data_IF_271209808434
#
_entry.id   IF_271209808434
#
_cell.length_a   1.000
_cell.length_b   1.000
_cell.length_c   1.000
_cell.angle_alpha   90.00
_cell.angle_beta   90.00
_cell.angle_gamma   90.00
#
_symmetry.space_group_name_H-M   'P 1'
#
loop_
_entity.id
_entity.type
_entity.pdbx_description
1 polymer ?
#
# COMPACT_ATOMS: atom_id res chain seq x y z
N UNK A 1 19.32 -15.04 6.66
CA UNK A 1 20.60 -14.12 5.99
C UNK A 1 21.87 -13.91 6.28
N UNK A 2 22.46 -14.16 7.61
CA UNK A 2 23.98 -13.52 7.37
C UNK A 2 24.64 -14.60 6.45
N UNK A 3 24.26 -16.17 6.46
CA UNK A 3 25.16 -16.98 5.39
C UNK A 3 24.87 -16.50 4.37
N UNK A 4 24.06 -16.06 3.53
CA UNK A 4 23.97 -15.26 2.37
C UNK A 4 25.06 -14.33 2.48
N UNK A 5 25.73 -13.34 2.94
CA UNK A 5 26.47 -12.01 3.39
C UNK A 5 27.61 -12.51 2.00
N UNK A 6 27.47 -11.40 0.73
CA UNK A 6 29.08 -11.48 -0.06
C UNK A 6 27.97 -12.04 -0.85
N UNK A 7 26.45 -12.39 -1.73
CA UNK A 7 26.07 -12.56 -2.36
C UNK A 7 26.28 -12.31 -3.18
N UNK A 8 26.33 -12.40 -4.71
CA UNK A 8 26.47 -11.26 -5.73
C UNK A 8 25.28 -12.33 -6.66
N UNK A 9 24.37 -11.12 -7.74
CA UNK A 9 23.40 -11.66 -8.41
C UNK A 9 24.56 -12.32 -9.82
N UNK A 10 23.63 -12.71 -10.69
CA UNK A 10 24.21 -13.24 -11.94
C UNK A 10 24.22 -12.25 -13.20
N UNK A 11 24.29 -12.00 -14.29
CA UNK A 11 24.27 -11.11 -15.42
C UNK A 11 22.93 -11.45 -15.57
N UNK A 12 22.41 -9.85 -15.66
CA UNK A 12 20.86 -9.80 -16.02
C UNK A 12 20.30 -9.77 -14.68
N UNK A 13 20.25 -9.66 -13.41
CA UNK A 13 19.88 -9.45 -12.55
C UNK A 13 19.53 -11.03 -11.54
N UNK A 14 19.99 -12.12 -12.30
CA UNK A 14 19.73 -13.39 -12.01
C UNK A 14 19.78 -13.73 -10.64
N UNK A 15 18.94 -13.98 -10.10
CA UNK A 15 19.28 -14.42 -8.07
C UNK A 15 18.59 -15.21 -7.68
N UNK A 16 18.82 -16.58 -6.97
CA UNK A 16 18.26 -17.75 -6.48
C UNK A 16 16.93 -17.28 -5.83
N UNK A 17 16.65 -15.90 -5.28
CA UNK A 17 16.02 -15.17 -4.15
C UNK A 17 14.73 -14.97 -5.06
N UNK A 18 14.89 -13.88 -6.17
CA UNK A 18 14.44 -13.14 -7.71
C UNK A 18 13.39 -15.12 -7.98
N UNK A 19 14.39 -16.14 -8.52
CA UNK A 19 13.93 -17.07 -8.50
C UNK A 19 12.56 -17.77 -8.41
N UNK A 20 12.85 -17.62 -6.44
CA UNK A 20 12.43 -18.69 -5.62
C UNK A 20 11.07 -17.73 -5.46
N UNK A 21 11.20 -16.52 -5.45
CA UNK A 21 10.41 -15.72 -5.45
C UNK A 21 8.70 -15.51 -6.62
N UNK A 22 9.14 -15.57 -7.61
CA UNK A 22 8.65 -15.73 -9.03
C UNK A 22 7.62 -17.22 -8.91
N UNK A 23 8.89 -18.55 -8.53
CA UNK A 23 8.11 -19.30 -8.15
C UNK A 23 6.73 -19.47 -7.46
N UNK A 24 7.33 -18.99 -6.33
CA UNK A 24 5.97 -18.66 -5.61
C UNK A 24 5.08 -18.12 -5.58
N UNK A 25 5.01 -16.57 -6.31
CA UNK A 25 3.98 -15.52 -6.81
C UNK A 25 3.39 -16.53 -8.12
N UNK A 26 4.11 -17.43 -8.82
CA UNK A 26 3.90 -17.95 -10.01
C UNK A 26 3.54 -16.83 -11.50
N UNK A 27 4.73 -15.89 -11.48
CA UNK A 27 4.98 -14.58 -12.17
C UNK A 27 6.52 -14.59 -12.19
N UNK A 28 6.94 -15.10 -13.47
CA UNK A 28 8.22 -14.75 -14.60
C UNK A 28 9.04 -13.89 -14.34
N UNK A 29 8.39 -12.51 -14.06
CA UNK A 29 8.80 -11.05 -14.73
C UNK A 29 10.14 -10.59 -13.22
N UNK A 30 9.44 -11.66 -12.11
CA UNK A 30 10.23 -11.25 -10.67
C UNK A 30 12.09 -12.42 -10.70
N UNK A 31 11.92 -13.27 -12.17
CA UNK A 31 13.30 -13.79 -11.74
C UNK A 31 14.62 -13.01 -11.90
N UNK A 32 14.56 -12.12 -12.90
CA UNK A 32 15.83 -10.83 -13.07
C UNK A 32 15.18 -9.66 -13.00
N UNK A 33 14.57 -9.31 -11.51
CA UNK A 33 14.10 -7.72 -11.44
C UNK A 33 14.39 -7.62 -10.22
N UNK A 34 14.90 -6.32 -9.39
CA UNK A 34 15.80 -5.99 -8.59
C UNK A 34 14.89 -6.61 -7.32
N UNK A 35 15.60 -7.27 -6.20
CA UNK A 35 15.76 -7.87 -5.76
C UNK A 35 15.71 -7.57 -4.28
N UNK A 36 15.87 -6.52 -3.48
CA UNK A 36 15.81 -6.18 -2.12
C UNK A 36 14.77 -6.78 -1.34
N UNK A 37 13.82 -6.32 -2.02
CA UNK A 37 12.70 -7.15 -1.26
C UNK A 37 12.35 -8.37 -1.07
N UNK A 38 12.57 -9.26 -2.32
CA UNK A 38 12.20 -10.44 -2.33
C UNK A 38 13.36 -11.06 -1.75
N UNK A 39 14.68 -10.71 -1.35
CA UNK A 39 15.22 -11.21 -0.37
C UNK A 39 14.98 -11.33 0.73
N UNK A 40 13.95 -10.42 1.13
CA UNK A 40 13.56 -10.25 2.56
C UNK A 40 11.72 -11.15 2.72
N UNK A 41 11.69 -11.53 1.61
CA UNK A 41 10.90 -12.73 1.65
C UNK A 41 11.16 -13.53 1.98
N UNK A 42 11.95 -14.20 0.65
CA UNK A 42 12.64 -15.01 1.21
C UNK A 42 13.15 -15.63 2.62
N UNK A 43 14.03 -14.82 3.06
CA UNK A 43 14.47 -14.74 4.78
C UNK A 43 13.78 -14.89 5.69
N UNK A 44 12.26 -14.40 5.63
CA UNK A 44 11.18 -14.29 6.32
C UNK A 44 10.50 -15.95 5.99
N UNK A 45 10.44 -16.16 4.80
CA UNK A 45 9.50 -17.66 4.44
C UNK A 45 10.99 -18.82 5.42
N UNK A 46 12.13 -18.29 5.04
CA UNK A 46 13.09 -19.74 5.81
C UNK A 46 13.13 -19.21 6.97
N UNK A 47 12.72 -18.22 8.06
CA UNK A 47 12.95 -18.38 9.19
C UNK A 47 11.44 -18.75 10.29
N UNK A 48 10.37 -19.03 9.05
CA UNK A 48 8.73 -19.33 9.75
C UNK A 48 8.36 -17.66 10.03
N UNK A 49 8.60 -16.12 9.47
CA UNK A 49 7.82 -15.09 9.90
C UNK A 49 7.17 -14.77 8.87
N UNK A 50 7.21 -15.44 7.72
CA UNK A 50 6.13 -14.44 6.41
C UNK A 50 5.22 -13.62 6.78
N UNK A 51 4.40 -14.12 7.96
CA UNK A 51 3.42 -13.65 8.53
C UNK A 51 3.08 -11.98 9.34
N UNK A 52 4.36 -11.80 9.58
CA UNK A 52 4.88 -10.47 10.01
C UNK A 52 5.90 -9.92 9.63
N UNK A 53 6.63 -10.00 8.34
CA UNK A 53 7.23 -9.28 7.23
C UNK A 53 6.45 -9.64 5.84
N UNK A 54 5.39 -10.02 5.51
CA UNK A 54 4.65 -10.21 4.04
C UNK A 54 6.05 -10.67 3.38
N UNK A 55 5.02 -10.80 2.21
CA UNK A 55 5.36 -11.23 0.98
C UNK A 55 5.86 -10.05 -0.24
N UNK A 56 7.01 -9.13 -0.38
CA UNK A 56 6.91 -8.30 -1.24
C UNK A 56 7.62 -8.38 -2.31
N UNK A 57 8.15 -8.05 -3.53
CA UNK A 57 8.66 -7.23 -4.26
C UNK A 57 8.88 -5.74 -4.68
N UNK A 58 7.77 -5.06 -4.42
CA UNK A 58 7.72 -3.69 -4.69
C UNK A 58 7.92 -2.73 -3.59
N UNK A 59 8.97 -2.36 -3.03
CA UNK A 59 9.11 -1.56 -1.52
C UNK A 59 7.84 -0.44 -1.80
N UNK A 60 7.48 0.68 -1.95
CA UNK A 60 6.31 0.99 -1.57
C UNK A 60 4.90 0.48 -1.01
N UNK A 61 4.92 -0.95 -1.73
CA UNK A 61 3.52 -1.61 -1.07
C UNK A 61 4.02 -2.16 0.28
N UNK A 62 5.48 -2.60 0.33
CA UNK A 62 5.71 -3.46 1.48
C UNK A 62 5.72 -2.46 2.53
N UNK A 63 6.28 -0.66 2.37
CA UNK A 63 6.00 0.26 3.67
C UNK A 63 4.28 0.27 3.87
N UNK A 64 3.62 0.80 2.72
CA UNK A 64 2.33 0.54 3.00
C UNK A 64 1.59 -0.24 4.33
N UNK A 65 2.27 -1.62 3.67
CA UNK A 65 1.79 -2.13 4.63
C UNK A 65 1.94 -2.60 5.53
N UNK A 66 3.16 -2.25 6.27
CA UNK A 66 3.68 -2.10 7.88
C UNK A 66 2.61 -0.95 8.32
N UNK A 67 2.69 -0.13 7.89
CA UNK A 67 2.04 1.44 7.95
C UNK A 67 0.25 0.75 8.39
N UNK A 68 -0.50 -0.29 7.68
CA UNK A 68 -1.76 -1.15 7.68
C UNK A 68 -1.94 -1.78 8.63
N UNK A 69 -0.68 -2.29 9.10
CA UNK A 69 -0.31 -3.49 10.41
C UNK A 69 -0.36 -2.30 12.06
N UNK A 70 -0.03 -1.26 11.66
CA UNK A 70 0.15 -0.12 12.84
C UNK A 70 1.40 -0.72 13.16
N UNK A 71 2.23 -1.09 12.66
CA UNK A 71 3.73 -1.45 12.84
C UNK A 71 4.73 -1.01 12.50
N UNK A 72 4.66 0.79 11.58
CA UNK A 72 5.45 1.45 11.08
C UNK A 72 5.81 2.85 12.35
N UNK A 73 6.93 2.56 12.34
CA UNK A 73 8.06 4.14 13.26
C UNK A 73 8.53 4.80 12.51
N UNK A 74 8.94 5.51 13.12
CA UNK A 74 10.18 6.57 12.60
C UNK A 74 11.57 6.78 13.46
N UNK A 75 11.69 5.13 14.41
CA UNK A 75 12.64 5.26 15.56
C UNK A 75 13.55 3.97 14.83
N UNK A 76 14.93 3.88 14.27
CA UNK A 76 15.40 2.63 14.31
C UNK A 76 15.39 1.62 15.40
N UNK A 77 15.36 0.47 15.35
CA UNK A 77 15.59 -0.36 15.97
C UNK A 77 15.95 -2.03 15.68
N UNK A 78 16.85 -2.72 16.13
CA UNK A 78 17.58 -4.03 15.29
C UNK A 78 16.43 -4.98 15.01
N UNK A 79 15.94 -5.95 13.84
CA UNK A 79 15.25 -6.43 13.78
C UNK A 79 14.26 -5.58 12.70
N UNK A 80 14.06 -4.24 12.63
CA UNK A 80 13.33 -3.21 11.65
C UNK A 80 13.85 -3.47 10.37
N UNK A 81 12.60 -3.70 9.41
CA UNK A 81 12.96 -3.02 8.19
C UNK A 81 13.31 -1.49 8.01
N UNK A 82 14.36 -1.59 7.25
CA UNK A 82 14.09 0.49 7.15
C UNK A 82 14.26 0.31 5.78
N UNK A 83 13.34 1.51 5.41
CA UNK A 83 13.04 1.93 3.64
C UNK A 83 13.62 3.25 3.33
N UNK A 84 14.20 3.32 2.65
CA UNK A 84 14.92 4.14 1.87
C UNK A 84 14.16 5.28 0.69
N UNK A 85 14.05 6.19 0.62
CA UNK A 85 13.93 7.22 -0.44
C UNK A 85 15.52 8.32 -0.78
N UNK A 86 15.95 7.42 -2.22
CA UNK A 86 17.48 8.10 -2.49
C UNK A 86 17.33 9.75 -2.99
N UNK A 87 15.94 10.11 -3.16
CA UNK A 87 15.61 11.45 -3.49
C UNK A 87 15.84 12.17 -2.12
N UNK A 88 15.94 11.72 -0.91
CA UNK A 88 15.08 12.19 0.24
C UNK A 88 13.92 12.38 0.84
N UNK A 89 13.01 11.78 -0.11
CA UNK A 89 11.45 11.91 0.09
C UNK A 89 11.29 11.68 1.81
N UNK A 90 9.90 12.03 1.65
CA UNK A 90 9.48 11.24 3.40
C UNK A 90 8.09 10.40 3.38
N UNK A 91 7.95 10.09 2.19
CA UNK A 91 7.01 9.50 2.01
C UNK A 91 6.89 8.21 1.36
N UNK A 92 6.32 7.38 1.95
CA UNK A 92 6.03 6.13 1.68
C UNK A 92 6.35 5.37 -0.45
N UNK A 93 5.27 6.32 -0.65
CA UNK A 93 5.25 6.09 -2.24
C UNK A 93 6.62 6.74 -2.60
N UNK A 94 7.76 6.97 -2.29
CA UNK A 94 8.72 7.58 -2.80
C UNK A 94 9.80 6.12 -2.34
N UNK A 95 9.37 5.00 -1.66
CA UNK A 95 10.78 4.49 -1.45
C UNK A 95 11.19 3.57 -2.11
N UNK A 96 12.71 3.77 -2.74
CA UNK A 96 13.51 3.26 -3.31
C UNK A 96 13.96 1.67 -3.33
N UNK A 97 14.35 1.54 -1.62
CA UNK A 97 15.26 0.34 -1.39
C UNK A 97 14.71 -0.01 0.42
N UNK A 98 15.11 -1.28 0.47
CA UNK A 98 14.50 -1.89 1.79
C UNK A 98 16.00 -2.50 2.30
N UNK A 99 16.04 -2.47 3.62
CA UNK A 99 17.06 -3.48 4.12
C UNK A 99 16.32 -3.85 5.53
N UNK A 100 17.48 -4.51 6.34
CA UNK A 100 17.01 -5.05 7.89
C UNK A 100 18.21 -4.38 8.90
N UNK A 101 17.93 -3.58 9.74
CA UNK A 101 18.62 -2.97 10.51
C UNK A 101 19.36 -3.99 11.46
N UNK A 102 20.46 -4.23 11.63
CA UNK A 102 21.28 -5.30 12.28
C UNK A 102 21.77 -4.53 13.89
N UNK A 103 21.70 -3.48 13.45
CA UNK A 103 22.20 -2.50 14.76
C UNK A 103 22.39 -1.09 14.63
N UNK A 104 21.50 -0.22 16.05
CA UNK A 104 21.86 0.95 15.80
C UNK A 104 22.71 1.30 16.63
N UNK A 105 23.72 2.66 16.18
CA UNK A 105 24.85 3.39 16.53
C UNK A 105 24.90 4.63 16.56
N UNK A 106 24.06 5.24 17.70
CA UNK A 106 24.03 6.84 17.69
C UNK A 106 23.11 7.04 16.76
N UNK A 107 23.39 8.21 15.33
CA UNK A 107 23.26 8.42 14.52
C UNK A 107 22.98 7.69 13.40
N UNK A 108 23.68 6.49 13.32
CA UNK A 108 23.69 5.77 12.29
C UNK A 108 22.87 4.44 12.57
N UNK A 109 22.64 3.72 11.55
CA UNK A 109 22.16 2.26 11.22
C UNK A 109 23.54 1.20 10.70
N UNK A 110 23.52 0.32 11.16
CA UNK A 110 24.21 -0.83 10.44
C UNK A 110 23.10 -1.89 10.02
N UNK A 111 23.02 -2.14 8.90
CA UNK A 111 22.25 -2.71 8.02
C UNK A 111 22.95 -4.09 7.25
N UNK A 112 21.83 -4.68 7.09
CA UNK A 112 21.64 -5.86 5.92
C UNK A 112 21.05 -5.21 4.31
N UNK A 113 21.68 -5.70 3.85
CA UNK A 113 20.99 -5.17 2.49
C UNK A 113 21.08 -5.88 0.97
N UNK A 114 20.11 -6.48 0.49
CA UNK A 114 20.25 -6.88 -0.60
C UNK A 114 20.39 -6.30 -1.95
N UNK A 115 20.61 -6.56 -3.31
CA UNK A 115 20.77 -5.70 -4.50
C UNK A 115 21.23 -4.50 -4.22
N UNK A 116 21.73 -3.78 -2.92
CA UNK A 116 22.58 -2.77 -2.93
C UNK A 116 24.29 -2.76 -3.74
N UNK A 117 24.47 -1.10 -3.75
CA UNK A 117 25.55 -0.98 -4.87
C UNK A 117 25.33 -2.16 -6.28
N UNK A 118 23.90 -2.24 -7.01
CA UNK A 118 23.41 -2.55 -7.95
C UNK A 118 23.25 -4.29 -8.01
N UNK A 119 24.08 -5.16 -7.32
CA UNK A 119 24.32 -6.17 -7.41
C UNK A 119 24.77 -7.15 -6.27
N UNK A 120 25.36 -6.54 -4.76
CA UNK A 120 25.48 -7.56 -3.64
C UNK A 120 24.55 -7.34 -2.71
N UNK A 121 24.28 -8.70 -2.14
CA UNK A 121 23.88 -8.84 -0.74
C UNK A 121 25.21 -8.91 0.53
N UNK A 122 25.40 -7.56 1.39
CA UNK A 122 25.99 -7.30 2.08
C UNK A 122 25.98 -6.20 3.29
N UNK A 123 26.23 -5.90 4.41
CA UNK A 123 26.19 -4.89 5.31
C UNK A 123 26.66 -3.62 4.64
N UNK A 124 25.71 -2.78 5.16
CA UNK A 124 25.55 -1.53 4.90
C UNK A 124 25.82 -0.55 6.37
N UNK A 125 27.10 0.68 6.42
CA UNK A 125 26.36 1.62 7.60
C UNK A 125 25.70 2.81 6.87
N UNK A 126 24.32 3.33 7.57
CA UNK A 126 23.64 4.08 6.78
C UNK A 126 23.56 5.57 7.74
N UNK A 127 23.94 6.51 6.97
CA UNK A 127 23.28 7.92 7.75
C UNK A 127 21.44 7.74 8.17
N UNK A 128 20.82 8.25 8.64
CA UNK A 128 19.03 8.28 8.32
C UNK A 128 18.72 9.27 7.61
N UNK A 129 19.57 10.15 7.44
CA UNK A 129 18.60 11.67 6.74
C UNK A 129 18.09 10.87 5.25
N UNK A 130 18.28 9.70 4.52
CA UNK A 130 17.44 9.12 3.86
C UNK A 130 16.49 8.28 4.07
N UNK A 131 16.36 8.05 5.10
CA UNK A 131 15.43 7.22 5.75
C UNK A 131 13.64 7.57 5.51
N UNK A 132 12.54 7.01 5.21
CA UNK A 132 11.48 7.30 4.88
C UNK A 132 10.87 6.78 6.38
N UNK A 133 11.21 5.55 6.94
CA UNK A 133 10.50 4.81 8.25
C UNK A 133 11.48 3.39 8.13
N UNK A 134 10.54 2.55 9.00
CA UNK A 134 11.00 1.60 9.57
C UNK A 134 9.39 0.64 9.74
N UNK A 135 9.39 -0.70 8.94
CA UNK A 135 8.65 -1.27 9.24
C UNK A 135 9.05 -2.30 10.52
N UNK A 136 8.11 -3.00 11.71
CA UNK A 136 8.30 -3.47 12.63
C UNK A 136 7.84 -5.03 13.37
N UNK A 137 8.85 -6.05 12.67
CA UNK A 137 7.40 -6.89 12.32
C UNK A 137 7.30 -7.91 13.76
N UNK A 138 7.91 -7.45 14.99
CA UNK A 138 7.38 -8.14 16.14
C UNK A 138 6.21 -7.19 16.97
N UNK A 139 6.17 -5.93 16.19
CA UNK A 139 4.29 -4.92 16.52
C UNK A 139 3.56 -5.35 15.82
N UNK A 140 3.64 -6.07 14.43
CA UNK A 140 2.78 -7.12 13.59
C UNK A 140 2.54 -8.11 14.40
N UNK A 141 3.29 -8.76 14.68
CA UNK A 141 3.58 -9.78 15.77
C UNK A 141 2.57 -10.06 16.77
N UNK A 142 2.47 -8.71 17.94
CA UNK A 142 2.02 -8.26 18.83
C UNK A 142 0.64 -7.98 18.48
N UNK A 143 0.57 -7.61 17.70
CA UNK A 143 -0.85 -6.74 17.05
C UNK A 143 -1.88 -7.80 17.00
N UNK A 144 -1.49 -9.00 16.13
CA UNK A 144 -2.17 -10.31 15.94
C UNK A 144 -2.46 -10.95 16.96
N UNK A 145 -1.23 -10.88 18.20
CA UNK A 145 -1.56 -12.05 18.83
C UNK A 145 -2.74 -11.16 20.29
N UNK A 146 -2.62 -10.04 20.36
CA UNK A 146 -4.17 -9.12 21.07
C UNK A 146 -4.95 -9.42 20.49
N UNK A 147 -5.22 -9.11 19.09
CA UNK A 147 -6.36 -9.66 18.01
C UNK A 147 -7.20 -10.75 18.51
N UNK A 148 -6.47 -11.83 19.03
CA UNK A 148 -6.04 -13.39 18.61
C UNK A 148 -7.32 -13.52 20.26
N UNK A 149 -6.33 -12.47 21.56
CA UNK A 149 -7.14 -12.52 22.49
C UNK A 149 -8.32 -12.20 22.86
N UNK A 150 -8.69 -10.64 22.13
CA UNK A 150 -9.88 -10.33 22.24
C UNK A 150 -10.70 -10.93 21.34
N UNK A 151 -10.45 -11.75 20.24
CA UNK A 151 -11.83 -12.81 19.60
C UNK A 151 -11.52 -13.47 20.67
N UNK A 152 -10.94 -14.03 21.15
CA UNK A 152 -11.03 -15.55 22.00
C UNK A 152 -12.08 -15.06 23.35
N UNK A 153 -11.93 -13.67 24.29
CA UNK A 153 -12.85 -12.94 24.82
C UNK A 153 -14.04 -13.07 24.75
N UNK A 154 -14.34 -12.73 23.42
CA UNK A 154 -15.74 -12.10 22.80
C UNK A 154 -16.64 -13.78 22.10
N UNK A 155 -16.15 -14.89 22.42
CA UNK A 155 -16.98 -15.96 22.08
C UNK A 155 -18.28 -16.61 22.70
N UNK A 156 -19.77 -16.36 22.49
CA UNK A 156 -20.62 -15.91 22.99
C UNK A 156 -20.57 -16.93 24.10
N UNK A 157 -20.98 -16.41 25.44
CA UNK A 157 -21.74 -17.45 26.26
C UNK A 157 -22.77 -18.44 25.52
N UNK A 158 -22.53 -19.76 25.68
CA UNK A 158 -22.82 -20.71 25.18
C UNK A 158 -24.28 -20.68 26.11
N UNK A 159 -25.44 -19.75 25.48
CA UNK A 159 -26.90 -19.86 26.43
C UNK A 159 -27.28 -21.43 26.79
N UNK A 160 -27.25 -22.08 27.94
CA UNK A 160 -27.61 -22.79 28.65
C UNK A 160 -29.05 -23.39 27.71
N UNK A 161 -29.76 -24.47 27.92
CA UNK A 161 -30.37 -25.01 26.59
C UNK A 161 -31.54 -24.60 27.70
N UNK A 162 -32.34 -23.57 27.23
CA UNK A 162 -33.61 -23.32 27.97
C UNK A 162 -34.35 -24.49 28.14
N UNK A 163 -34.87 -24.57 29.32
CA UNK A 163 -36.20 -25.80 29.58
C UNK A 163 -37.35 -25.59 28.69
N UNK A 164 -38.18 -26.25 27.89
CA UNK A 164 -39.32 -26.27 27.12
C UNK A 164 -40.08 -26.40 28.27
N UNK A 165 -40.80 -24.92 28.22
CA UNK A 165 -41.85 -24.57 29.24
C UNK A 165 -43.46 -24.70 27.77
N UNK A 166 -43.94 -26.01 27.55
CA UNK A 166 -45.38 -25.86 26.95
C UNK A 166 -46.21 -24.67 28.13
N UNK A 167 -46.88 -24.19 27.05
CA UNK A 167 -48.02 -24.02 27.35
C UNK A 167 -48.49 -22.66 26.41
N UNK A 168 -48.89 -23.02 25.49
CA UNK A 168 -49.68 -21.77 24.49
C UNK A 168 -50.79 -21.27 25.00
N UNK A 169 -50.85 -19.75 25.22
CA UNK A 169 -51.51 -18.74 25.25
C UNK A 169 -52.51 -18.91 23.70
N UNK A 170 -54.09 -18.93 23.82
CA UNK A 170 -54.44 -18.20 23.09
C UNK A 170 -54.58 -17.17 22.12
N UNK A 171 -53.64 -16.22 22.99
CA UNK A 171 -53.00 -14.63 22.00
C UNK A 171 -51.63 -14.41 21.60
N UNK A 172 -51.18 -15.69 21.36
CA UNK A 172 -50.10 -16.13 20.20
C UNK A 172 -50.27 -16.19 19.09
N UNK A 173 -52.08 -16.37 18.60
CA UNK A 173 -52.36 -16.97 16.69
C UNK A 173 -52.46 -15.19 16.48
N UNK A 174 -52.88 -13.96 16.96
CA UNK A 174 -52.77 -12.61 16.60
C UNK A 174 -51.75 -12.09 16.19
N UNK A 175 -50.35 -12.69 17.03
CA UNK A 175 -49.08 -12.31 16.41
C UNK A 175 -48.38 -12.53 15.56
N UNK A 176 -48.50 -13.84 14.48
CA UNK A 176 -47.94 -14.42 13.69
C UNK A 176 -48.03 -13.65 12.29
N UNK A 177 -46.60 -13.58 11.63
CA UNK A 177 -47.04 -12.68 10.64
C UNK A 177 -47.76 -13.32 9.48
N UNK A 178 -48.32 -14.74 9.42
CA UNK A 178 -49.54 -14.83 8.62
C UNK A 178 -50.94 -14.35 8.86
N UNK A 179 -51.00 -14.29 10.24
CA UNK A 179 -51.87 -13.32 10.43
C UNK A 179 -52.27 -11.47 10.09
N UNK A 180 -51.20 -11.07 10.29
CA UNK A 180 -50.47 -9.95 9.57
C UNK A 180 -50.82 -9.38 8.69
N UNK A 181 -50.21 -10.84 7.96
CA UNK A 181 -50.56 -10.77 6.43
C UNK A 181 -52.08 -10.75 6.09
N UNK A 182 -52.72 -11.92 6.42
CA UNK A 182 -53.87 -11.58 6.05
C UNK A 182 -55.04 -10.13 6.24
N UNK A 183 -54.64 -9.35 7.47
CA UNK A 183 -55.08 -8.08 7.74
C UNK A 183 -54.66 -7.32 6.42
N UNK A 184 -53.34 -6.92 6.29
CA UNK A 184 -53.18 -6.32 4.83
C UNK A 184 -53.90 -6.76 3.84
N UNK A 185 -53.84 -8.45 3.43
CA UNK A 185 -54.71 -8.11 2.45
C UNK A 185 -56.19 -7.22 2.50
N UNK A 186 -56.91 -7.97 3.66
CA UNK A 186 -58.30 -7.69 3.69
C UNK A 186 -58.50 -6.12 3.30
N UNK A 187 -57.54 -5.24 4.06
CA UNK A 187 -57.61 -3.71 3.70
C UNK A 187 -56.91 -2.89 2.50
N UNK A 188 -56.35 -3.88 2.07
CA UNK A 188 -55.55 -3.35 0.39
C UNK A 188 -57.04 -3.75 -0.17
N UNK A 189 -57.95 -4.98 0.01
CA UNK A 189 -58.71 -5.30 -1.22
C UNK A 189 -59.96 -4.33 -1.07
N UNK A 190 -60.03 -3.91 0.39
CA UNK A 190 -61.20 -2.96 0.05
C UNK A 190 -60.82 -1.45 0.27
N UNK A 191 -59.69 -1.30 0.20
CA UNK A 191 -59.14 0.37 -0.45
C UNK A 191 -59.28 -0.05 -1.59
N UNK A 192 -59.10 -1.07 -2.67
CA UNK A 192 -58.56 -1.30 -4.10
C UNK A 192 -60.40 -0.87 -4.75
N UNK A 193 -61.47 -1.40 -4.07
CA UNK A 193 -62.95 -1.56 -4.42
C UNK A 193 -63.20 -0.26 -4.09
N UNK A 194 -62.87 0.95 -3.49
CA UNK A 194 -63.01 2.28 -3.88
C UNK A 194 -62.30 3.17 -4.22
N UNK A 195 -61.19 2.57 -4.84
CA UNK A 195 -60.43 3.33 -5.60
C UNK A 195 -60.76 3.68 -7.60
N UNK A 196 -61.61 2.34 -7.87
CA UNK A 196 -62.68 2.17 -9.07
C UNK A 196 -63.46 3.03 -9.58
N UNK A 197 -63.52 4.18 -8.20
CA UNK A 197 -64.66 5.57 -8.66
C UNK A 197 -63.93 6.59 -9.00
N UNK A 198 -63.06 6.81 -9.97
CA UNK A 198 -62.67 8.52 -10.30
C UNK A 198 -62.01 8.49 -11.84
N UNK A 199 -62.69 9.05 -12.17
CA UNK A 199 -62.25 9.50 -13.99
C UNK A 199 -60.57 10.40 -13.80
N UNK A 200 -60.08 9.53 -15.06
CA UNK A 200 -59.28 10.70 -16.30
C UNK A 200 -58.19 11.28 -15.50
N UNK A 201 -56.82 11.74 -16.25
CA UNK A 201 -56.03 12.37 -16.83
C UNK A 201 -54.62 12.96 -15.96
N UNK A 202 -53.65 13.54 -16.61
CA UNK A 202 -52.79 13.62 -17.95
C UNK A 202 -51.29 13.23 -18.07
N UNK A 203 -50.56 13.22 -18.53
CA UNK A 203 -49.39 12.65 -18.19
C UNK A 203 -48.42 14.26 -18.61
N UNK A 204 -47.24 14.56 -18.03
CA UNK A 204 -46.06 15.24 -18.80
C UNK A 204 -44.90 15.06 -18.81
N UNK A 205 -44.09 14.32 -19.40
CA UNK A 205 -42.77 14.15 -19.24
C UNK A 205 -41.39 15.16 -18.84
N UNK A 206 -40.59 15.21 -18.02
CA UNK A 206 -39.79 16.29 -17.81
C UNK A 206 -38.27 15.73 -18.39
N UNK A 207 -37.48 16.16 -19.27
CA UNK A 207 -36.11 15.99 -19.86
C UNK A 207 -35.29 17.21 -19.67
N UNK A 208 -34.15 16.45 -18.35
CA UNK A 208 -33.45 17.53 -18.37
C UNK A 208 -32.11 17.34 -19.03
N UNK A 209 -31.28 18.65 -19.64
CA UNK A 209 -29.55 18.62 -19.81
C UNK A 209 -28.59 19.05 -19.50
N UNK A 210 -27.85 18.66 -19.82
CA UNK A 210 -26.25 18.88 -19.01
C UNK A 210 -25.50 20.15 -19.69
N UNK A 211 -24.45 20.33 -18.64
CA UNK A 211 -23.79 21.63 -19.31
C UNK A 211 -22.38 21.30 -18.92
N UNK A 212 -21.24 21.16 -19.83
CA UNK A 212 -19.72 21.08 -19.59
C UNK A 212 -19.15 22.73 -20.06
N UNK A 213 -18.59 23.80 -19.73
CA UNK A 213 -17.94 24.32 -20.81
C UNK A 213 -16.41 23.67 -21.22
N UNK A 214 -16.63 24.52 -22.53
CA UNK A 214 -15.07 24.10 -23.49
C UNK A 214 -13.38 24.62 -23.13
N UNK A 215 -12.47 24.85 -23.59
CA UNK A 215 -11.24 25.35 -23.75
C UNK A 215 -11.34 25.97 -24.82
N UNK A 216 -9.71 27.34 -24.69
CA UNK A 216 -9.77 27.84 -25.65
C UNK A 216 -7.87 28.30 -25.36
N UNK A 217 -7.29 28.70 -26.88
CA UNK A 217 -6.05 28.51 -27.29
C UNK A 217 -5.56 29.79 -27.31
N UNK A 218 -4.23 30.37 -27.21
CA UNK A 218 -3.63 31.74 -26.91
C UNK A 218 -3.03 32.52 -28.01
N UNK A 219 -2.52 33.95 -27.92
CA UNK A 219 -1.86 34.72 -28.62
C UNK A 219 -0.74 35.33 -28.46
N UNK A 220 0.41 35.80 -27.89
CA UNK A 220 1.77 36.71 -28.36
C UNK A 220 0.97 38.39 -29.08
N UNK A 221 1.64 39.55 -28.70
CA UNK A 221 3.18 39.61 -29.10
C UNK A 221 3.58 41.20 -28.36
N UNK A 222 5.02 41.17 -28.04
CA UNK A 222 6.19 41.81 -28.27
C UNK A 222 5.76 43.84 -28.39
N UNK A 223 7.31 44.23 -27.66
CA UNK A 223 7.63 45.37 -28.26
C UNK A 223 9.06 45.69 -27.77
N UNK A 224 10.32 45.96 -27.78
CA UNK A 224 11.47 46.79 -27.78
C UNK A 224 11.61 47.94 -28.30
N UNK A 225 12.87 48.71 -28.36
CA UNK A 225 14.05 48.15 -28.27
C UNK A 225 15.24 49.62 -28.00
N UNK A 226 16.44 49.59 -27.46
CA UNK A 226 17.78 49.88 -28.77
C UNK A 226 19.08 49.95 -27.39
N UNK A 227 20.00 49.71 -28.55
CA UNK A 227 21.52 50.40 -27.82
C UNK A 227 22.33 51.07 -28.30
N UNK A 228 23.81 51.23 -27.58
CA UNK A 228 24.74 50.89 -28.92
C UNK A 228 25.95 50.74 -28.18
N UNK A 229 26.91 50.58 -29.74
CA UNK A 229 27.80 49.82 -29.52
C UNK A 229 29.62 50.10 -29.32
N UNK A 230 30.32 49.89 -29.11
CA UNK A 230 31.46 50.12 -29.72
C UNK A 230 33.27 49.09 -29.24
N UNK A 231 33.43 48.46 -29.88
CA UNK A 231 34.77 48.57 -31.03
C UNK A 231 35.51 48.17 -29.57
N UNK A 232 37.06 47.35 -30.51
CA UNK A 232 37.53 46.91 -31.50
C UNK A 232 39.16 46.09 -31.28
N UNK A 233 39.46 45.16 -31.47
CA UNK A 233 40.86 45.02 -32.55
C UNK A 233 41.49 44.30 -31.88
N UNK A 234 42.78 43.62 -31.99
CA UNK A 234 42.94 42.76 -33.04
C UNK A 234 44.32 41.90 -32.92
N UNK A 235 44.43 40.28 -33.17
CA UNK A 235 45.88 39.58 -33.46
C UNK A 235 47.23 39.73 -32.95
N UNK A 236 48.09 38.75 -32.11
CA UNK A 236 48.58 37.48 -33.21
C UNK A 236 49.73 37.18 -32.25
N UNK A 237 49.68 35.73 -32.86
CA UNK A 237 51.31 34.73 -32.66
C UNK A 237 51.45 33.54 -31.41
N UNK A 238 52.33 33.04 -31.96
CA UNK A 238 52.19 31.62 -31.92
C UNK A 238 53.63 31.41 -30.68
N UNK A 239 53.29 29.75 -29.92
CA UNK A 239 54.94 29.46 -29.63
C UNK A 239 53.87 27.73 -28.78
N UNK A 240 55.09 27.16 -29.91
CA UNK A 240 55.28 25.76 -28.97
C UNK A 240 56.64 25.66 -28.18
N UNK A 241 56.44 24.83 -27.34
CA UNK A 241 56.93 23.26 -27.04
C UNK A 241 57.42 22.63 -25.72
N UNK A 242 57.03 21.44 -25.69
CA UNK A 242 57.29 20.92 -24.18
C UNK A 242 58.57 19.84 -24.43
N UNK A 243 59.52 19.80 -23.26
CA UNK A 243 60.20 18.69 -22.83
C UNK A 243 60.72 18.74 -21.60
N UNK A 244 61.48 18.20 -21.06
CA UNK A 244 60.89 16.62 -21.10
C UNK A 244 60.63 16.19 -19.80
#
# INVERSE_FOLDING_TARGET
MRQELGYREKSGQVTKFGQWYADRVQDTQYRDAPWCDMFLAWAADKAGLTDYVGIFAWTPSHAAWFIKQDAWTRKPEPGALVFFDWRGGKSYKGVDHVGVVERVAGKKIHTIEANVDREWLKRKTRETDKVVGYGVPRLVKANAERLDEIRSTERPFVSAPRPETGHGSPLDVLGTPPALLAAMVLTTIVLSLRLTGRRRGTHRRFTWPWNAPTARRPAKTSSGPRSPQAREKVRTAAQRHPAP
#
